data_IF_038784683087
#
_entry.id   IF_038784683087
#
_cell.length_a   1.000
_cell.length_b   1.000
_cell.length_c   1.000
_cell.angle_alpha   90.00
_cell.angle_beta   90.00
_cell.angle_gamma   90.00
#
_symmetry.space_group_name_H-M   'P 1'
#
loop_
_entity.id
_entity.type
_entity.pdbx_description
1 polymer ?
#
# COMPACT_ATOMS: atom_id res chain seq x y z
N UNK A 1 7.46 16.26 -3.74
CA UNK A 1 6.76 17.15 -2.16
C UNK A 1 7.59 19.10 -2.75
N UNK A 2 6.82 19.45 -2.39
CA UNK A 2 7.42 20.91 -2.52
C UNK A 2 7.41 21.28 -0.70
N UNK A 3 7.98 22.05 -0.35
CA UNK A 3 8.09 23.01 0.73
C UNK A 3 6.72 23.43 1.53
N UNK A 4 5.87 24.29 1.19
CA UNK A 4 4.02 24.28 0.65
C UNK A 4 3.84 23.25 0.82
N UNK A 5 3.74 22.30 0.28
CA UNK A 5 2.58 21.30 0.57
C UNK A 5 3.09 20.19 1.48
N UNK A 6 4.18 20.54 2.19
CA UNK A 6 4.85 19.80 3.67
C UNK A 6 3.98 20.42 4.82
N UNK A 7 4.36 21.81 4.21
CA UNK A 7 3.64 22.81 5.03
C UNK A 7 2.43 22.46 5.87
N UNK A 8 1.70 22.80 4.79
CA UNK A 8 0.07 22.76 5.01
C UNK A 8 -0.60 21.55 5.08
N UNK A 9 0.40 19.99 5.19
CA UNK A 9 0.10 18.96 5.55
C UNK A 9 -0.99 18.50 6.62
N UNK A 10 -1.12 19.65 7.82
CA UNK A 10 -1.76 19.38 8.73
C UNK A 10 -3.55 19.92 8.14
N UNK A 11 -3.66 20.46 6.88
CA UNK A 11 -5.07 20.22 6.78
C UNK A 11 -5.96 18.97 5.98
N UNK A 12 -5.35 18.35 5.55
CA UNK A 12 -5.89 16.92 5.48
C UNK A 12 -6.43 16.00 6.48
N UNK A 13 -7.48 15.55 6.06
CA UNK A 13 -8.44 14.80 6.97
C UNK A 13 -8.09 13.39 7.12
N UNK A 14 -6.77 12.39 6.58
CA UNK A 14 -6.69 11.24 6.61
C UNK A 14 -4.70 11.11 6.05
N UNK A 15 -4.09 10.66 6.95
CA UNK A 15 -2.95 10.29 6.48
C UNK A 15 -2.76 8.79 6.15
N UNK A 16 -2.28 8.47 4.80
CA UNK A 16 -1.84 7.44 4.08
C UNK A 16 -0.34 6.89 4.71
N UNK A 17 -0.12 6.22 5.67
CA UNK A 17 1.31 5.23 5.70
C UNK A 17 1.46 4.41 5.24
N UNK A 18 2.06 4.76 3.99
CA UNK A 18 3.49 3.62 3.00
C UNK A 18 4.41 2.68 3.71
N UNK A 19 5.27 3.29 4.38
CA UNK A 19 6.65 3.08 5.09
C UNK A 19 6.04 3.67 6.51
N UNK A 20 5.92 2.45 7.79
CA UNK A 20 5.27 2.87 8.51
C UNK A 20 7.46 3.24 9.29
N UNK A 21 8.09 2.39 9.37
CA UNK A 21 9.47 2.59 10.00
C UNK A 21 9.94 3.58 9.73
N UNK A 22 9.58 4.65 8.59
CA UNK A 22 10.16 6.02 8.19
C UNK A 22 9.43 7.21 8.51
N UNK A 23 8.13 6.88 8.81
CA UNK A 23 6.91 8.43 8.60
C UNK A 23 6.13 8.10 10.04
N UNK A 24 6.05 6.44 10.84
CA UNK A 24 5.09 6.90 11.99
C UNK A 24 5.25 7.52 12.61
N UNK A 25 6.32 8.24 13.45
CA UNK A 25 6.56 9.05 13.93
C UNK A 25 6.16 10.75 14.08
N UNK A 26 5.75 11.08 12.37
CA UNK A 26 5.34 12.06 11.99
C UNK A 26 3.74 11.66 11.91
N UNK A 27 3.01 10.56 11.45
CA UNK A 27 1.80 10.50 11.86
C UNK A 27 1.29 10.29 12.96
N UNK A 28 2.11 10.10 14.15
CA UNK A 28 1.40 9.88 15.13
C UNK A 28 1.60 11.02 15.63
N UNK A 29 2.76 12.24 15.16
CA UNK A 29 2.57 13.95 15.86
C UNK A 29 1.22 14.54 15.51
N UNK A 30 0.96 13.78 14.28
CA UNK A 30 0.14 14.80 13.25
C UNK A 30 -1.83 14.37 13.65
N UNK A 31 -1.50 12.96 14.39
CA UNK A 31 -2.86 12.42 15.55
C UNK A 31 -3.01 13.38 16.35
N UNK A 32 -1.67 13.13 17.07
CA UNK A 32 -2.02 13.73 18.39
C UNK A 32 -1.72 15.19 18.76
N UNK A 33 -1.41 16.18 17.40
CA UNK A 33 -1.42 18.01 17.50
C UNK A 33 -2.44 17.85 17.07
N UNK A 34 -2.82 17.38 15.85
CA UNK A 34 -4.09 18.25 14.77
C UNK A 34 -5.52 17.48 14.89
N UNK A 35 -5.21 16.52 15.43
CA UNK A 35 -6.09 15.24 15.53
C UNK A 35 -6.62 14.10 14.40
N UNK A 36 -5.99 14.32 13.18
CA UNK A 36 -6.06 13.85 12.01
C UNK A 36 -4.96 11.97 12.06
N UNK A 37 -6.06 11.34 11.61
CA UNK A 37 -5.70 9.66 11.96
C UNK A 37 -4.95 9.55 10.56
N UNK A 38 -4.35 8.14 11.05
CA UNK A 38 -3.74 8.13 9.92
C UNK A 38 -3.87 6.47 9.45
N UNK A 39 -3.85 5.65 8.30
CA UNK A 39 -3.99 4.67 7.75
C UNK A 39 -2.85 3.68 7.45
N UNK A 40 -2.17 2.33 7.88
CA UNK A 40 -1.21 1.69 7.28
C UNK A 40 -1.99 1.47 5.82
N UNK A 41 -1.21 1.68 4.73
CA UNK A 41 -1.36 1.16 3.15
C UNK A 41 -0.21 -0.17 2.71
N UNK A 42 -0.83 0.13 1.55
CA UNK A 42 0.03 -0.96 1.03
C UNK A 42 -0.43 -0.84 -0.67
N UNK A 43 0.30 0.09 -0.97
CA UNK A 43 -0.09 0.20 -2.79
C UNK A 43 1.48 -1.13 -3.90
N UNK A 44 2.05 -1.41 -3.09
CA UNK A 44 2.83 -2.94 -3.97
C UNK A 44 2.01 -4.08 -4.33
N UNK A 45 1.63 -4.56 -5.11
CA UNK A 45 0.55 -5.49 -5.83
C UNK A 45 -1.01 -4.70 -5.99
N UNK A 46 -1.30 -5.36 -7.08
CA UNK A 46 -2.76 -4.76 -7.25
C UNK A 46 -4.14 -5.70 -6.19
N UNK A 47 -4.00 -6.14 -6.09
CA UNK A 47 -5.12 -6.86 -4.88
C UNK A 47 -4.67 -6.00 -3.94
N UNK A 48 -3.30 -5.78 -3.20
CA UNK A 48 -3.22 -4.76 -1.76
C UNK A 48 -3.86 -3.49 -2.23
N UNK A 49 -3.38 -3.01 -3.16
CA UNK A 49 -3.75 -1.65 -4.07
C UNK A 49 -4.75 -1.63 -3.73
N UNK A 50 -6.00 -2.36 -4.46
CA UNK A 50 -7.37 -2.32 -4.74
C UNK A 50 -7.98 -2.20 -3.18
N UNK A 51 -7.20 -3.34 -1.93
CA UNK A 51 -7.83 -3.43 -0.79
C UNK A 51 -7.53 -2.29 0.12
N UNK A 52 -6.40 -1.58 -0.47
CA UNK A 52 -6.01 -0.40 0.44
C UNK A 52 -7.06 0.72 -0.46
N UNK A 53 -7.62 0.66 -1.48
CA UNK A 53 -8.23 2.19 -1.82
C UNK A 53 -9.75 1.67 -1.26
N UNK A 54 -10.01 0.65 -1.17
CA UNK A 54 -11.48 0.16 -0.21
C UNK A 54 -11.98 0.63 0.94
N UNK A 55 -10.75 0.59 1.74
CA UNK A 55 -10.18 1.19 2.85
C UNK A 55 -10.27 2.55 2.98
N UNK A 56 -9.39 3.00 2.13
CA UNK A 56 -10.07 4.98 1.59
C UNK A 56 -11.32 5.35 1.65
N UNK A 57 -12.11 4.28 0.89
CA UNK A 57 -13.54 4.67 0.68
C UNK A 57 -13.81 4.46 1.75
N UNK A 58 -13.81 3.71 2.75
CA UNK A 58 -14.74 3.09 3.66
C UNK A 58 -14.68 3.97 4.90
N UNK A 59 -13.21 4.52 4.83
CA UNK A 59 -13.11 5.36 6.07
C UNK A 59 -14.10 7.03 5.27
N UNK A 60 -13.75 7.64 4.55
CA UNK A 60 -14.70 8.61 3.89
C UNK A 60 -15.95 8.82 4.33
N UNK A 61 -16.81 7.10 4.19
CA UNK A 61 -18.21 6.72 4.18
C UNK A 61 -18.95 7.55 3.03
N UNK A 62 -17.89 8.20 1.75
CA UNK A 62 -18.68 8.98 0.43
C UNK A 62 -19.41 7.62 -0.18
N UNK A 63 -20.51 7.68 -0.96
CA UNK A 63 -21.31 6.96 -1.51
C UNK A 63 -20.83 7.01 -3.18
N UNK A 64 -20.41 8.38 -3.44
CA UNK A 64 -19.20 8.68 -4.72
C UNK A 64 -17.62 8.34 -5.21
N UNK A 65 -17.43 8.31 -3.74
CA UNK A 65 -15.80 7.91 -3.69
C UNK A 65 -15.74 6.53 -3.71
N UNK A 66 -17.13 5.82 -2.86
CA UNK A 66 -17.22 4.29 -2.87
C UNK A 66 -17.25 3.97 -4.34
N UNK A 67 -18.33 4.63 -5.42
CA UNK A 67 -18.42 4.10 -6.48
C UNK A 67 -17.22 4.57 -7.67
N UNK A 68 -16.45 5.48 -7.26
CA UNK A 68 -15.34 5.73 -8.04
C UNK A 68 -14.25 5.05 -7.83
N UNK A 69 -14.17 4.18 -6.43
CA UNK A 69 -12.95 3.50 -6.21
C UNK A 69 -13.09 2.33 -7.07
N UNK A 70 -14.59 1.62 -6.94
CA UNK A 70 -15.19 0.26 -7.52
C UNK A 70 -15.08 0.48 -8.87
N UNK A 71 -15.77 1.28 -9.54
CA UNK A 71 -14.72 1.79 -10.80
C UNK A 71 -13.18 1.92 -11.71
N UNK A 72 -12.10 2.68 -10.40
CA UNK A 72 -11.02 2.43 -11.04
C UNK A 72 -10.51 1.16 -10.89
N UNK A 73 -10.56 0.37 -9.86
CA UNK A 73 -10.48 -1.36 -9.38
C UNK A 73 -10.64 -1.99 -10.89
N UNK A 74 -12.14 -2.00 -11.38
CA UNK A 74 -12.25 -2.93 -12.12
C UNK A 74 -11.58 -2.35 -13.42
N UNK A 75 -11.61 -1.28 -13.72
CA UNK A 75 -10.80 -0.55 -14.87
C UNK A 75 -9.54 -1.06 -15.12
N UNK A 76 -8.88 -0.97 -13.78
CA UNK A 76 -7.47 -0.73 -13.85
C UNK A 76 -7.33 -2.71 -13.70
N UNK A 77 -7.92 -3.38 -12.74
CA UNK A 77 -7.49 -4.96 -12.80
C UNK A 77 -7.88 -5.62 -14.23
N UNK A 78 -8.80 -4.95 -15.04
CA UNK A 78 -8.61 -5.60 -16.37
C UNK A 78 -7.26 -5.51 -16.93
N UNK A 79 -6.74 -4.62 -17.16
CA UNK A 79 -5.21 -4.26 -17.49
C UNK A 79 -4.20 -5.24 -16.65
N UNK A 80 -4.25 -5.33 -15.66
CA UNK A 80 -2.82 -5.20 -14.76
C UNK A 80 -3.39 -7.03 -15.19
N UNK A 81 -4.63 -7.59 -14.92
CA UNK A 81 -4.70 -9.28 -14.85
C UNK A 81 -4.38 -9.72 -16.30
N UNK A 82 -3.93 -8.99 -17.47
CA UNK A 82 -3.11 -9.38 -18.65
C UNK A 82 -1.63 -9.59 -18.48
N UNK A 83 -1.48 -8.67 -18.05
CA UNK A 83 0.26 -8.81 -17.42
C UNK A 83 0.29 -9.88 -16.33
N UNK A 84 -0.40 -10.06 -15.34
CA UNK A 84 -0.39 -11.23 -14.02
C UNK A 84 -0.59 -12.16 -14.87
N UNK A 85 -1.01 -12.85 -16.16
CA UNK A 85 -1.25 -14.00 -16.56
C UNK A 85 0.49 -14.29 -17.24
N UNK A 86 0.53 -13.63 -17.81
CA UNK A 86 2.10 -13.68 -18.55
C UNK A 86 3.15 -13.69 -17.38
N UNK A 87 3.29 -12.74 -16.55
CA UNK A 87 4.09 -12.97 -15.07
C UNK A 87 3.76 -14.37 -14.26
N UNK A 88 2.66 -14.79 -14.12
CA UNK A 88 2.41 -15.95 -13.24
C UNK A 88 3.12 -16.58 -13.60
N UNK A 89 3.05 -17.17 -15.33
CA UNK A 89 2.95 -18.90 -15.80
C UNK A 89 4.71 -18.49 -16.16
N UNK A 90 5.53 -17.60 -15.87
CA UNK A 90 7.33 -17.41 -15.61
C UNK A 90 7.52 -17.77 -14.18
N UNK A 91 6.82 -17.16 -12.89
CA UNK A 91 7.02 -17.32 -11.90
C UNK A 91 6.31 -18.44 -10.97
N UNK A 92 4.91 -18.74 -10.92
CA UNK A 92 4.51 -19.89 -10.59
C UNK A 92 5.55 -21.40 -9.97
N UNK A 93 5.55 -21.09 -8.60
CA UNK A 93 5.84 -22.74 -8.18
C UNK A 93 7.31 -22.33 -7.74
N UNK A 94 8.04 -20.99 -7.95
CA UNK A 94 9.75 -20.10 -7.23
C UNK A 94 9.47 -20.07 -6.40
N UNK A 95 10.42 -19.53 -5.36
CA UNK A 95 10.26 -19.84 -4.22
C UNK A 95 11.19 -17.89 -4.23
N UNK A 96 11.11 -17.04 -3.24
CA UNK A 96 11.71 -15.75 -3.08
C UNK A 96 12.23 -15.97 -1.35
N UNK A 97 13.70 -14.88 -1.49
CA UNK A 97 13.46 -14.55 -0.02
C UNK A 97 13.85 -12.82 -0.22
N UNK A 98 13.60 -12.12 0.69
CA UNK A 98 13.63 -11.04 1.10
C UNK A 98 14.38 -10.18 1.90
N UNK A 99 15.83 -9.93 1.68
CA UNK A 99 15.93 -8.64 2.59
C UNK A 99 16.74 -7.36 2.20
N UNK A 100 15.81 -6.45 3.30
CA UNK A 100 15.89 -5.27 2.52
C UNK A 100 15.29 -4.15 3.89
N UNK A 101 16.04 -3.20 3.79
CA UNK A 101 15.73 -2.11 5.08
C UNK A 101 14.69 -1.96 5.90
N UNK A 102 13.67 -1.55 6.00
CA UNK A 102 12.28 -1.55 7.43
C UNK A 102 10.95 -1.95 6.66
N UNK A 103 10.91 -1.71 5.86
CA UNK A 103 9.46 -1.85 5.37
C UNK A 103 8.71 -2.70 4.20
N UNK A 104 10.24 -3.15 2.61
CA UNK A 104 9.73 -3.63 1.70
C UNK A 104 9.49 -5.06 1.78
N UNK A 105 10.17 -5.98 2.97
CA UNK A 105 10.31 -6.98 2.87
C UNK A 105 9.03 -7.47 3.39
N UNK A 106 7.78 -6.78 4.22
CA UNK A 106 6.59 -7.23 4.09
C UNK A 106 5.73 -6.51 3.27
N UNK A 107 6.15 -5.43 2.26
CA UNK A 107 5.12 -4.89 1.76
C UNK A 107 5.24 -5.75 -0.11
N UNK A 108 6.20 -6.40 -0.26
CA UNK A 108 6.20 -7.33 -1.61
C UNK A 108 6.17 -8.44 -1.21
N UNK A 109 5.71 -9.20 -0.27
CA UNK A 109 5.10 -10.30 0.07
C UNK A 109 3.67 -11.20 -0.85
N UNK A 110 2.54 -9.89 -0.49
CA UNK A 110 1.48 -9.91 -1.28
C UNK A 110 2.13 -10.27 -2.46
N UNK A 111 2.45 -9.07 -3.15
CA UNK A 111 3.24 -9.20 -4.53
C UNK A 111 3.75 -10.80 -5.15
N UNK A 112 4.48 -11.12 -4.40
CA UNK A 112 5.07 -12.41 -4.87
C UNK A 112 3.84 -13.27 -4.85
N UNK A 113 2.96 -13.20 -3.92
CA UNK A 113 2.20 -14.53 -3.83
C UNK A 113 0.97 -13.78 -5.02
N UNK A 114 0.79 -13.14 -5.61
CA UNK A 114 -0.20 -12.56 -6.38
C UNK A 114 0.31 -13.14 -7.61
N UNK A 115 1.83 -13.15 -8.24
CA UNK A 115 2.19 -13.63 -9.62
C UNK A 115 2.58 -15.37 -8.86
N UNK A 116 2.69 -15.98 -7.88
CA UNK A 116 2.93 -17.35 -7.44
C UNK A 116 3.84 -17.64 -7.05
N UNK A 117 4.22 -17.33 -6.15
CA UNK A 117 5.82 -17.36 -5.66
C UNK A 117 5.55 -17.14 -4.51
N UNK A 118 5.88 -18.76 -3.55
CA UNK A 118 6.56 -18.58 -2.41
C UNK A 118 7.53 -17.29 -1.95
N UNK A 119 7.24 -16.58 -0.70
CA UNK A 119 8.35 -15.97 -0.14
C UNK A 119 8.52 -17.08 1.15
N UNK A 120 10.10 -17.62 1.19
CA UNK A 120 10.27 -18.51 2.15
C UNK A 120 11.36 -17.77 2.96
N UNK A 121 11.55 -16.84 2.90
CA UNK A 121 12.25 -15.79 3.93
C UNK A 121 11.78 -14.72 3.82
N UNK A 122 11.97 -13.52 4.70
CA UNK A 122 11.95 -12.07 4.84
C UNK A 122 12.53 -11.45 6.17
N UNK A 123 13.60 -10.61 5.79
CA UNK A 123 14.48 -10.20 6.83
C UNK A 123 14.79 -8.60 6.44
N UNK A 124 14.79 -7.64 7.19
CA UNK A 124 15.47 -6.23 7.23
C UNK A 124 16.50 -5.88 7.93
N UNK A 125 17.26 -5.17 7.39
CA UNK A 125 18.26 -4.27 7.67
C UNK A 125 18.34 -3.28 9.16
N UNK A 126 16.88 -2.76 9.22
CA UNK A 126 16.90 -1.86 10.76
C UNK A 126 15.11 -1.64 10.80
N UNK A 127 14.61 -3.13 10.45
CA UNK A 127 12.94 -3.08 10.73
C UNK A 127 12.84 -3.06 11.86
N UNK A 128 11.95 -2.74 13.41
CA UNK A 128 11.39 -2.50 14.30
C UNK A 128 10.23 -3.09 14.53
#
# INVERSE_FOLDING_TARGET
>A
STYESMANSHTADLNLVMCHRSINYAAEMMEKKFGIPWMKVNFIGADSTAKTLRKIAQYFEDAELTERVERVIAEEMAKVEVTRAVVKARCQGKTAMLFVGGSRAHHYQMLFTEIGMKTIAAGYEFGH
#
